data_IF_086375635732
#
_entry.id   IF_086375635732
#
_cell.length_a   1.000
_cell.length_b   1.000
_cell.length_c   1.000
_cell.angle_alpha   90.00
_cell.angle_beta   90.00
_cell.angle_gamma   90.00
#
_symmetry.space_group_name_H-M   'P 1'
#
loop_
_entity.id
_entity.type
_entity.pdbx_description
1 polymer ?
#
# COMPACT_ATOMS: atom_id res chain seq x y z
N UNK A 1 42.16 -12.76 48.41
CA UNK A 1 40.92 -12.26 47.83
C UNK A 1 41.15 -11.08 47.64
N UNK A 2 41.59 -10.62 45.92
CA UNK A 2 42.07 -9.13 46.19
C UNK A 2 40.71 -8.25 45.18
N UNK A 3 39.87 -7.58 45.77
CA UNK A 3 39.00 -6.72 45.52
C UNK A 3 39.35 -5.96 44.74
N UNK A 4 39.53 -5.42 43.50
CA UNK A 4 39.65 -4.68 42.32
C UNK A 4 38.79 -3.34 42.57
N UNK A 5 39.22 -2.01 42.58
CA UNK A 5 38.23 -0.99 42.79
C UNK A 5 37.51 -0.68 41.55
N UNK A 6 36.27 -0.47 41.66
CA UNK A 6 35.60 0.02 40.81
C UNK A 6 35.79 1.21 40.66
N UNK A 7 36.19 2.15 38.74
CA UNK A 7 36.65 3.54 38.61
C UNK A 7 35.41 4.25 38.61
N UNK A 8 35.10 5.11 39.62
CA UNK A 8 33.85 6.21 38.86
C UNK A 8 33.94 6.15 37.54
N UNK A 9 34.62 6.43 36.03
CA UNK A 9 34.43 6.37 35.01
C UNK A 9 33.40 5.29 34.75
N UNK A 10 33.90 4.03 35.12
CA UNK A 10 33.09 2.79 34.95
C UNK A 10 31.72 2.75 34.62
N UNK A 11 30.98 3.38 36.14
CA UNK A 11 29.91 3.67 36.60
C UNK A 11 29.10 5.25 35.53
N UNK A 12 30.07 5.78 35.34
CA UNK A 12 29.53 6.75 34.16
C UNK A 12 28.81 6.27 32.69
N UNK A 13 30.08 5.46 32.25
CA UNK A 13 29.46 4.91 31.02
C UNK A 13 28.51 3.85 31.48
N UNK A 14 28.40 2.81 32.62
CA UNK A 14 27.05 2.60 32.38
C UNK A 14 25.85 3.42 32.29
N UNK A 15 25.84 4.49 33.43
CA UNK A 15 24.32 5.30 33.61
C UNK A 15 23.81 5.92 32.08
N UNK A 16 25.12 6.32 31.23
CA UNK A 16 24.44 6.73 29.86
C UNK A 16 24.11 5.56 29.13
N UNK A 17 24.34 4.31 28.71
CA UNK A 17 24.07 3.32 28.29
C UNK A 17 22.98 2.88 28.66
N UNK A 18 22.46 3.11 29.64
CA UNK A 18 21.31 2.50 30.77
C UNK A 18 20.31 3.95 30.23
N UNK A 19 20.80 4.92 29.95
CA UNK A 19 19.18 5.76 29.68
C UNK A 19 19.39 6.30 28.16
N UNK A 20 20.54 5.82 27.48
CA UNK A 20 19.99 5.63 25.93
C UNK A 20 19.05 4.60 25.33
N UNK A 21 19.33 3.59 25.82
CA UNK A 21 18.63 2.30 25.85
C UNK A 21 17.10 2.61 26.28
N UNK A 22 16.90 3.28 27.44
CA UNK A 22 15.46 3.81 27.61
C UNK A 22 14.95 5.05 26.64
N UNK A 23 15.54 5.70 26.33
CA UNK A 23 14.97 6.19 24.93
C UNK A 23 14.88 6.22 23.89
N UNK A 24 15.71 4.92 23.22
CA UNK A 24 15.35 3.90 22.15
C UNK A 24 13.77 3.31 22.37
N UNK A 25 13.61 2.76 23.83
CA UNK A 25 12.43 2.33 24.18
C UNK A 25 11.14 3.13 23.67
N UNK A 26 11.32 4.20 24.46
CA UNK A 26 10.56 5.56 24.25
C UNK A 26 9.90 5.73 23.20
N UNK A 27 10.84 6.07 22.07
CA UNK A 27 10.83 6.46 20.65
C UNK A 27 9.98 5.61 19.78
N UNK A 28 10.34 4.02 20.04
CA UNK A 28 9.56 3.35 19.59
C UNK A 28 8.62 2.71 19.64
N UNK A 29 7.99 3.30 21.33
CA UNK A 29 7.16 3.50 22.17
C UNK A 29 6.09 4.36 21.35
N UNK A 30 6.65 4.98 21.24
CA UNK A 30 5.45 6.64 21.09
C UNK A 30 5.76 6.40 18.95
N UNK A 31 6.36 5.91 18.44
CA UNK A 31 6.30 5.39 16.93
C UNK A 31 4.38 4.27 16.88
N UNK A 32 4.41 3.99 17.49
CA UNK A 32 3.23 2.77 17.55
C UNK A 32 1.77 3.64 18.26
N UNK A 33 1.88 4.71 18.30
CA UNK A 33 0.40 5.39 17.91
C UNK A 33 0.05 5.36 16.15
N UNK A 34 -0.52 3.73 16.55
CA UNK A 34 -1.11 3.64 15.57
C UNK A 34 -2.46 4.35 14.87
N UNK A 35 -2.65 5.22 14.06
CA UNK A 35 -3.13 5.95 13.69
C UNK A 35 -4.34 5.16 13.53
N UNK A 36 -5.60 5.26 14.37
CA UNK A 36 -6.92 4.59 13.95
C UNK A 36 -6.95 5.55 13.15
N UNK A 37 -7.66 5.05 11.98
CA UNK A 37 -8.70 6.38 11.06
C UNK A 37 -9.52 6.34 12.06
N UNK A 38 -10.01 7.98 12.45
CA UNK A 38 -11.65 8.39 12.77
C UNK A 38 -12.25 7.80 11.64
N UNK A 39 -13.17 6.70 12.28
CA UNK A 39 -14.65 5.99 11.06
C UNK A 39 -14.86 7.35 10.86
N UNK A 40 -15.29 7.15 9.43
CA UNK A 40 -15.46 7.99 8.61
C UNK A 40 -17.05 7.81 9.20
N UNK A 41 -18.11 8.09 9.67
CA UNK A 41 -19.51 7.72 9.28
C UNK A 41 -20.31 7.98 8.38
N UNK A 42 -20.05 8.60 7.08
CA UNK A 42 -20.37 9.03 6.26
C UNK A 42 -19.45 8.73 5.00
N UNK A 43 -19.42 7.93 3.98
CA UNK A 43 -18.70 8.07 2.97
C UNK A 43 -19.43 8.59 2.08
N UNK A 44 -20.28 8.74 1.95
CA UNK A 44 -21.04 9.03 0.82
C UNK A 44 -20.93 10.95 0.94
N UNK A 45 -20.68 11.31 2.22
CA UNK A 45 -20.71 12.94 1.98
C UNK A 45 -18.93 13.48 1.70
N UNK A 46 -17.87 11.96 1.66
CA UNK A 46 -16.24 12.26 1.25
C UNK A 46 -16.46 13.16 -0.08
N UNK A 47 -15.36 14.32 -0.52
CA UNK A 47 -15.01 14.51 -2.06
C UNK A 47 -14.44 13.21 -2.53
N UNK A 48 -15.09 13.12 -4.18
CA UNK A 48 -15.03 12.24 -4.80
C UNK A 48 -13.65 12.36 -5.68
N UNK A 49 -13.22 11.95 -6.29
CA UNK A 49 -12.14 12.63 -7.16
C UNK A 49 -11.87 10.61 -8.11
N UNK A 50 -12.13 11.07 -9.62
CA UNK A 50 -11.79 9.76 -10.80
C UNK A 50 -10.98 10.16 -10.99
N UNK A 51 -9.71 8.85 -10.96
CA UNK A 51 -8.75 8.95 -11.37
C UNK A 51 -8.57 8.02 -13.10
N UNK A 52 -7.72 8.70 -14.04
CA UNK A 52 -6.96 8.07 -15.22
C UNK A 52 -6.21 6.91 -14.58
N UNK A 53 -6.28 5.64 -14.90
CA UNK A 53 -4.87 4.45 -14.89
C UNK A 53 -3.97 4.69 -15.97
N UNK A 54 -2.88 4.74 -15.47
CA UNK A 54 -2.12 4.69 -16.92
C UNK A 54 -1.08 3.64 -17.08
N UNK A 55 -0.73 3.18 -18.03
CA UNK A 55 -0.03 1.68 -17.80
C UNK A 55 1.45 1.34 -17.60
N UNK A 56 2.02 0.34 -16.88
CA UNK A 56 3.02 0.29 -16.67
C UNK A 56 4.13 0.52 -17.56
N UNK A 57 4.96 0.62 -17.43
CA UNK A 57 5.74 1.11 -15.70
C UNK A 57 5.60 2.57 -15.09
N UNK A 58 4.59 3.13 -15.97
CA UNK A 58 4.03 4.41 -15.42
C UNK A 58 2.96 4.63 -13.87
N UNK A 59 2.72 5.69 -13.20
CA UNK A 59 2.15 5.79 -12.38
C UNK A 59 1.01 6.98 -12.48
N UNK A 60 -0.15 6.83 -12.45
CA UNK A 60 -1.22 7.78 -12.47
C UNK A 60 -0.79 9.28 -11.71
N UNK A 61 -0.90 10.19 -12.36
CA UNK A 61 -0.63 11.67 -11.16
C UNK A 61 -1.12 11.49 -10.22
N UNK A 62 -0.75 11.65 -9.02
CA UNK A 62 -0.79 11.93 -7.73
C UNK A 62 -0.30 12.78 -6.64
N UNK A 63 -0.45 13.13 -5.71
CA UNK A 63 0.40 14.14 -4.83
C UNK A 63 0.82 13.11 -3.84
N UNK A 64 2.30 13.83 -3.65
CA UNK A 64 3.20 12.65 -2.74
C UNK A 64 3.14 12.73 -1.37
N UNK A 65 2.20 13.90 -1.29
CA UNK A 65 1.89 14.22 0.34
C UNK A 65 0.38 13.89 0.14
N UNK A 66 -0.48 13.27 1.51
CA UNK A 66 -1.66 13.90 1.13
C UNK A 66 -1.82 15.38 1.41
N UNK A 67 -2.50 16.08 1.06
CA UNK A 67 -3.39 17.11 1.65
C UNK A 67 -4.96 17.35 1.71
N UNK A 68 -5.37 17.87 2.69
CA UNK A 68 -7.19 17.57 3.30
C UNK A 68 -7.07 16.40 4.01
N UNK A 69 -8.56 15.79 4.31
CA UNK A 69 -8.78 15.01 4.90
C UNK A 69 -9.20 13.88 3.75
N UNK A 70 -9.49 13.17 4.28
CA UNK A 70 -10.04 11.36 3.65
C UNK A 70 -10.95 11.88 2.51
N UNK A 71 -10.64 11.25 1.31
CA UNK A 71 -11.81 11.55 0.06
C UNK A 71 -12.02 9.88 -0.37
N UNK A 72 -13.01 9.75 -1.17
CA UNK A 72 -13.38 8.80 -2.47
C UNK A 72 -12.40 8.75 -3.43
N UNK A 73 -11.48 7.80 -3.51
CA UNK A 73 -10.63 7.98 -4.86
C UNK A 73 -11.16 6.45 -6.02
N UNK A 74 -12.10 7.15 -7.25
CA UNK A 74 -12.70 5.99 -8.34
C UNK A 74 -11.76 6.09 -9.26
N UNK A 75 -11.79 4.68 -9.46
CA UNK A 75 -10.96 3.99 -10.91
C UNK A 75 -11.64 3.20 -11.51
N UNK A 76 -11.44 2.96 -12.74
CA UNK A 76 -11.83 2.31 -13.59
C UNK A 76 -10.91 0.94 -14.18
N UNK A 77 -11.03 -0.23 -14.37
CA UNK A 77 -10.33 -0.85 -15.09
C UNK A 77 -11.46 -1.68 -15.69
N UNK A 78 -10.63 -2.73 -16.94
CA UNK A 78 -11.38 -3.35 -17.69
C UNK A 78 -10.40 -4.63 -17.42
N UNK A 79 -10.89 -5.43 -17.32
CA UNK A 79 -10.53 -7.14 -17.63
C UNK A 79 -10.22 -7.57 -18.87
N UNK A 80 -9.75 -7.76 -19.53
CA UNK A 80 -10.17 -8.50 -21.21
C UNK A 80 -8.73 -9.62 -21.43
N UNK A 81 -9.39 -10.70 -21.68
CA UNK A 81 -8.08 -11.64 -22.40
C UNK A 81 -7.59 -11.63 -23.83
N UNK A 82 -6.42 -11.62 -24.15
CA UNK A 82 -5.75 -11.02 -25.06
C UNK A 82 -4.38 -11.76 -25.01
N UNK A 83 -3.72 -12.21 -26.33
CA UNK A 83 -2.41 -12.60 -26.58
C UNK A 83 -1.58 -11.22 -26.30
N UNK A 84 -0.46 -11.71 -25.92
CA UNK A 84 0.40 -10.54 -25.11
C UNK A 84 1.49 -11.14 -26.38
N UNK A 85 3.23 -10.55 -26.72
CA UNK A 85 4.37 -10.57 -27.04
C UNK A 85 5.18 -10.28 -25.72
N UNK A 86 5.84 -11.74 -25.95
CA UNK A 86 6.74 -11.44 -24.04
C UNK A 86 8.23 -11.02 -24.65
N UNK A 87 8.78 -10.97 -25.69
CA UNK A 87 9.72 -10.54 -25.87
C UNK A 87 10.06 -9.88 -27.63
N UNK A 88 11.02 -9.76 -28.03
CA UNK A 88 11.69 -9.17 -29.59
C UNK A 88 11.61 -10.37 -30.06
N UNK A 89 11.77 -11.97 -29.36
CA UNK A 89 11.61 -13.10 -30.37
C UNK A 89 10.24 -12.98 -30.92
N UNK A 90 9.43 -12.41 -30.30
CA UNK A 90 7.93 -13.19 -30.95
C UNK A 90 7.08 -14.30 -30.18
N UNK A 91 7.49 -14.27 -29.14
CA UNK A 91 7.06 -15.61 -28.41
C UNK A 91 5.81 -14.68 -28.12
N UNK A 92 4.49 -15.63 -27.55
CA UNK A 92 3.38 -15.46 -27.04
C UNK A 92 2.38 -16.13 -26.05
N UNK A 93 1.66 -15.42 -25.21
CA UNK A 93 0.76 -16.29 -24.69
C UNK A 93 -0.47 -15.37 -24.38
N UNK A 94 -1.56 -16.28 -24.29
CA UNK A 94 -2.99 -15.58 -23.71
C UNK A 94 -3.01 -15.14 -22.40
N UNK A 95 -2.93 -14.06 -21.78
CA UNK A 95 -3.40 -13.61 -20.61
C UNK A 95 -4.55 -12.63 -20.43
N UNK A 96 -5.04 -13.46 -19.12
CA UNK A 96 -6.48 -11.99 -18.44
C UNK A 96 -5.20 -10.58 -18.30
N UNK A 97 -6.03 -9.69 -18.98
CA UNK A 97 -4.86 -8.81 -18.47
C UNK A 97 -5.73 -7.62 -18.28
N UNK A 98 -5.57 -6.27 -16.88
CA UNK A 98 -5.88 -5.15 -16.71
C UNK A 98 -5.61 -4.47 -17.62
N UNK A 99 -6.60 -3.58 -17.85
CA UNK A 99 -6.43 -2.38 -18.91
C UNK A 99 -5.46 -2.39 -19.90
N UNK A 100 -5.35 -3.99 -20.37
CA UNK A 100 -4.77 -4.09 -21.67
C UNK A 100 -3.65 -4.50 -21.44
N UNK A 101 -2.90 -4.90 -20.08
CA UNK A 101 -1.57 -4.91 -19.79
C UNK A 101 -1.25 -6.05 -18.68
N UNK A 102 0.04 -6.22 -18.82
CA UNK A 102 0.49 -7.51 -17.69
C UNK A 102 1.88 -6.95 -17.06
N UNK A 103 2.00 -6.83 -15.78
CA UNK A 103 1.51 -6.42 -15.04
C UNK A 103 0.28 -4.79 -15.41
N UNK A 104 -0.97 -5.44 -14.52
CA UNK A 104 -2.01 -4.04 -14.54
C UNK A 104 -1.58 -3.14 -14.32
N UNK A 105 -2.38 -1.85 -14.23
CA UNK A 105 -1.89 -0.19 -13.84
C UNK A 105 -1.73 -0.76 -12.25
N UNK A 106 -1.11 0.19 -11.93
CA UNK A 106 -0.75 0.29 -10.85
C UNK A 106 -2.23 1.39 -9.92
N UNK A 107 -2.72 1.32 -8.70
CA UNK A 107 -3.51 2.66 -8.04
C UNK A 107 -2.68 2.62 -6.82
N UNK A 108 -2.66 4.23 -6.79
CA UNK A 108 -2.12 5.18 -5.81
C UNK A 108 -2.66 5.68 -4.93
N UNK A 109 -2.53 5.59 -3.75
CA UNK A 109 -4.13 6.22 -2.95
C UNK A 109 -3.35 6.74 -1.60
N UNK A 110 -3.53 7.52 -0.92
CA UNK A 110 -3.16 8.02 0.41
C UNK A 110 -3.74 7.01 1.81
N UNK A 111 -2.89 6.80 2.80
CA UNK A 111 -3.83 6.51 4.28
C UNK A 111 -5.24 7.19 4.22
N UNK A 112 -6.00 6.53 4.64
CA UNK A 112 -7.14 6.99 5.21
C UNK A 112 -8.23 7.40 4.03
N UNK A 113 -7.68 7.27 2.87
CA UNK A 113 -8.76 7.47 1.48
C UNK A 113 -8.97 6.12 1.41
N UNK A 114 -10.48 5.63 0.66
CA UNK A 114 -11.28 5.15 0.45
C UNK A 114 -11.57 5.04 -0.88
N UNK A 115 -11.36 3.87 -1.74
CA UNK A 115 -11.51 3.35 -2.75
C UNK A 115 -12.22 2.92 -3.44
N UNK A 116 -12.81 3.39 -4.59
CA UNK A 116 -14.08 2.83 -5.40
C UNK A 116 -13.66 2.33 -6.65
N UNK A 117 -13.31 0.97 -7.15
CA UNK A 117 -12.92 0.32 -8.38
C UNK A 117 -14.16 -0.20 -8.93
N UNK A 118 -14.57 0.35 -10.38
CA UNK A 118 -15.43 -0.05 -11.41
C UNK A 118 -14.66 -1.20 -12.15
N UNK A 119 -14.93 -2.69 -11.54
CA UNK A 119 -14.23 -3.39 -12.52
C UNK A 119 -15.44 -3.74 -13.68
N UNK A 120 -14.88 -3.91 -14.70
CA UNK A 120 -15.14 -4.32 -15.94
C UNK A 120 -14.98 -5.96 -16.62
N UNK A 121 -15.57 -6.76 -16.93
CA UNK A 121 -15.08 -7.52 -17.29
C UNK A 121 -16.02 -7.07 -19.03
N UNK A 122 -14.71 -7.41 -20.09
CA UNK A 122 -15.14 -6.94 -21.55
C UNK A 122 -15.80 -8.36 -21.51
N UNK A 123 -16.52 -8.05 -23.14
CA UNK A 123 -17.39 -8.46 -23.87
C UNK A 123 -17.53 -9.68 -24.15
N UNK A 124 -15.75 -9.53 -25.14
CA UNK A 124 -15.72 -10.89 -25.80
C UNK A 124 -14.77 -11.76 -24.67
N UNK A 125 -14.80 -11.42 -23.58
CA UNK A 125 -14.12 -12.57 -22.55
C UNK A 125 -14.92 -13.72 -22.90
N UNK A 126 -14.14 -14.44 -22.78
CA UNK A 126 -14.35 -16.02 -22.57
C UNK A 126 -14.88 -16.77 -21.48
N UNK A 127 -14.15 -16.01 -20.25
CA UNK A 127 -14.47 -16.44 -19.56
C UNK A 127 -14.74 -15.40 -18.01
N UNK A 128 -15.44 -15.29 -16.79
CA UNK A 128 -15.76 -14.35 -16.29
C UNK A 128 -14.63 -14.47 -14.94
N UNK A 129 -14.07 -13.20 -15.07
CA UNK A 129 -12.36 -12.59 -14.22
C UNK A 129 -13.31 -11.87 -12.63
N UNK A 130 -12.83 -11.88 -11.80
CA UNK A 130 -12.29 -11.16 -10.26
C UNK A 130 -11.11 -10.42 -10.40
N UNK A 131 -11.19 -9.51 -9.50
CA UNK A 131 -9.71 -8.85 -8.52
C UNK A 131 -9.54 -9.62 -7.43
N UNK A 132 -8.65 -9.31 -6.45
CA UNK A 132 -8.76 -10.15 -5.01
C UNK A 132 -7.38 -9.00 -4.85
N UNK A 133 -7.40 -8.09 -3.71
CA UNK A 133 -6.50 -7.40 -3.64
C UNK A 133 -6.02 -7.55 -2.53
N UNK A 134 -4.81 -8.42 -2.53
CA UNK A 134 -4.24 -9.11 -1.43
C UNK A 134 -3.23 -7.86 -0.21
N UNK A 135 -2.64 -6.88 -0.94
CA UNK A 135 -2.65 -5.64 -0.13
C UNK A 135 -3.81 -5.29 0.68
N UNK A 136 -5.00 -4.86 0.59
CA UNK A 136 -6.00 -4.54 1.21
C UNK A 136 -6.66 -5.16 2.41
N UNK A 137 -6.18 -6.60 2.21
CA UNK A 137 -7.13 -7.39 2.56
C UNK A 137 -6.96 -7.80 4.01
N UNK A 138 -5.48 -7.63 3.99
CA UNK A 138 -4.95 -8.26 5.53
C UNK A 138 -4.63 -9.97 5.32
N UNK A 139 -3.95 -9.95 6.51
CA UNK A 139 -3.99 -11.56 6.82
C UNK A 139 -5.33 -12.34 7.23
N UNK A 140 -6.82 -11.88 6.58
CA UNK A 140 -7.90 -12.50 6.89
C UNK A 140 -8.38 -12.65 5.38
N UNK A 141 -7.36 -12.99 4.32
CA UNK A 141 -7.55 -13.33 3.29
C UNK A 141 -8.93 -12.59 2.91
N UNK A 142 -8.52 -11.98 1.70
CA UNK A 142 -9.66 -11.49 1.04
C UNK A 142 -11.05 -11.64 0.82
N UNK A 143 -11.37 -11.50 -0.10
CA UNK A 143 -12.94 -11.81 -0.69
C UNK A 143 -13.36 -11.13 0.12
N UNK A 144 -14.19 -10.11 0.18
CA UNK A 144 -15.37 -9.47 0.65
C UNK A 144 -16.65 -10.19 0.00
#
# INVERSE_FOLDING_TARGET
MTTLPVSRRTLLAGAAIAGAMTQVRQAVAESKAVLTPAAVTDIASLPRVKVQLVDPPFVHEHEQVATGGPKVVEFEMTIGERKITLDDSGATYWASTFNGTVPGPLMVVHEGDYVELTLINAPENELMHNIDFHSSTGALGGGG
#
